data_IF_673357349607
#
_entry.id   IF_673357349607
#
_cell.length_a   1.000
_cell.length_b   1.000
_cell.length_c   1.000
_cell.angle_alpha   90.00
_cell.angle_beta   90.00
_cell.angle_gamma   90.00
#
_symmetry.space_group_name_H-M   'P 1'
#
loop_
_entity.id
_entity.type
_entity.pdbx_description
1 polymer ?
#
# COMPACT_ATOMS: atom_id res chain seq x y z
N UNK A 1 19.91 18.39 -3.80
CA UNK A 1 20.45 18.58 -5.03
C UNK A 1 21.66 19.23 -5.03
N UNK A 2 21.92 20.47 -4.73
CA UNK A 2 22.88 20.93 -4.77
C UNK A 2 24.63 20.49 -4.33
N UNK A 3 24.39 20.37 -3.21
CA UNK A 3 25.63 19.78 -2.42
C UNK A 3 25.82 18.50 -2.99
N UNK A 4 25.06 17.84 -3.55
CA UNK A 4 25.69 15.90 -4.35
C UNK A 4 26.06 16.68 -5.59
N UNK A 5 25.19 17.52 -6.14
CA UNK A 5 25.67 18.15 -7.85
C UNK A 5 27.43 18.60 -7.11
N UNK A 6 27.22 19.25 -6.49
CA UNK A 6 29.31 19.65 -6.14
C UNK A 6 29.83 18.87 -6.05
N UNK A 7 29.66 18.04 -4.69
CA UNK A 7 30.50 17.03 -4.78
C UNK A 7 30.89 16.13 -5.47
N UNK A 8 30.32 15.43 -6.42
CA UNK A 8 30.17 14.26 -7.40
C UNK A 8 30.61 15.34 -8.88
N UNK A 9 30.57 16.21 -9.31
CA UNK A 9 30.19 16.42 -10.93
C UNK A 9 29.05 16.13 -11.54
N UNK A 10 28.09 14.57 -10.87
CA UNK A 10 26.96 14.70 -11.84
C UNK A 10 25.50 15.00 -11.70
N UNK A 11 25.08 14.99 -12.93
CA UNK A 11 23.40 15.80 -12.77
C UNK A 11 23.03 14.84 -11.62
N UNK A 12 22.03 15.80 -10.81
CA UNK A 12 21.47 15.22 -9.61
C UNK A 12 19.76 15.28 -10.21
N UNK A 13 19.44 14.11 -9.86
CA UNK A 13 17.41 14.12 -9.72
C UNK A 13 17.08 13.78 -8.59
N UNK A 14 15.62 13.99 -7.77
CA UNK A 14 15.41 13.24 -6.63
C UNK A 14 14.16 12.58 -7.07
N UNK A 15 13.82 11.95 -6.66
CA UNK A 15 12.64 10.97 -6.44
C UNK A 15 11.94 10.32 -5.02
N UNK A 16 11.00 10.37 -5.17
CA UNK A 16 10.12 10.20 -3.97
C UNK A 16 10.86 8.85 -3.86
N UNK A 17 10.74 8.24 -2.85
CA UNK A 17 11.40 6.17 -2.65
C UNK A 17 9.57 5.74 -3.06
N UNK A 18 8.52 5.88 -2.82
CA UNK A 18 7.47 5.56 -3.23
C UNK A 18 7.21 5.74 -4.64
N UNK A 19 7.55 6.17 -5.49
CA UNK A 19 7.60 7.28 -7.07
C UNK A 19 8.49 5.57 -7.87
N UNK A 20 9.96 6.26 -7.01
CA UNK A 20 10.81 5.46 -7.81
C UNK A 20 10.57 3.61 -7.66
N UNK A 21 9.75 2.71 -6.66
CA UNK A 21 9.23 1.54 -6.92
C UNK A 21 8.07 1.95 -8.03
N UNK A 22 7.31 2.54 -8.05
CA UNK A 22 5.99 2.93 -8.89
C UNK A 22 6.87 2.53 -9.94
N UNK A 23 7.87 3.27 -10.67
CA UNK A 23 8.23 3.71 -12.00
C UNK A 23 9.39 2.36 -12.52
N UNK A 24 9.37 1.68 -11.12
CA UNK A 24 10.08 0.29 -11.45
C UNK A 24 9.51 -0.94 -11.73
N UNK A 25 8.58 -0.95 -11.23
CA UNK A 25 7.36 -2.06 -10.61
C UNK A 25 6.59 -1.80 -12.16
N UNK A 26 6.24 -0.83 -12.73
CA UNK A 26 5.89 -0.40 -14.23
C UNK A 26 6.64 -0.75 -15.33
N UNK A 27 8.40 -0.77 -14.81
CA UNK A 27 8.97 -0.94 -16.53
C UNK A 27 9.60 -1.91 -16.16
N UNK A 28 10.16 -3.10 -14.94
CA UNK A 28 10.61 -4.43 -14.95
C UNK A 28 9.79 -5.35 -14.21
N UNK A 29 9.00 -4.78 -13.50
CA UNK A 29 8.29 -5.64 -12.40
C UNK A 29 6.56 -6.17 -12.52
N UNK A 30 5.99 -6.10 -11.61
CA UNK A 30 4.73 -7.10 -11.72
C UNK A 30 3.60 -6.00 -12.62
N UNK A 31 3.93 -4.78 -12.94
CA UNK A 31 2.87 -4.03 -14.10
C UNK A 31 3.79 -3.65 -15.05
N UNK A 32 4.97 -4.66 -15.75
CA UNK A 32 5.49 -4.79 -16.69
C UNK A 32 4.26 -4.82 -18.36
N UNK A 33 4.49 -3.83 -18.95
CA UNK A 33 3.67 -4.07 -20.03
C UNK A 33 2.30 -2.62 -19.97
N UNK A 34 2.22 -2.50 -18.63
CA UNK A 34 0.89 -1.82 -18.80
C UNK A 34 1.12 -0.34 -18.45
N UNK A 35 0.02 0.35 -19.29
CA UNK A 35 0.06 1.72 -20.06
C UNK A 35 -0.25 2.85 -18.74
N UNK A 36 -0.86 1.59 -17.53
CA UNK A 36 -1.37 2.80 -16.08
C UNK A 36 -1.19 1.93 -15.53
N UNK A 37 -0.70 2.19 -14.47
CA UNK A 37 -0.49 1.46 -13.07
C UNK A 37 -0.36 2.35 -11.83
N UNK A 38 -1.12 1.72 -10.82
CA UNK A 38 -0.62 2.48 -9.30
C UNK A 38 -0.35 1.41 -8.06
N UNK A 39 1.15 1.65 -7.49
CA UNK A 39 1.66 1.20 -6.50
C UNK A 39 1.43 1.31 -5.33
N UNK A 40 1.13 1.02 -4.46
CA UNK A 40 0.72 1.02 -2.95
C UNK A 40 1.83 0.39 -2.08
N UNK A 41 2.34 1.40 -1.58
CA UNK A 41 3.36 0.74 -0.02
C UNK A 41 2.57 0.48 1.30
N UNK A 42 2.73 -0.84 1.55
CA UNK A 42 2.36 -0.64 3.05
C UNK A 42 3.57 -1.47 3.97
N UNK A 43 3.68 -0.17 4.27
CA UNK A 43 4.92 -0.16 5.13
C UNK A 43 4.56 0.40 7.03
N UNK A 44 5.52 1.29 7.42
CA UNK A 44 4.91 2.02 8.59
C UNK A 44 3.88 2.95 8.64
N UNK A 45 3.55 3.69 7.44
CA UNK A 45 2.66 4.56 6.95
C UNK A 45 2.36 3.71 5.39
N UNK A 46 1.57 4.28 4.41
CA UNK A 46 1.21 4.20 3.31
C UNK A 46 1.87 5.26 2.24
N UNK A 47 2.58 4.60 0.99
CA UNK A 47 3.39 5.33 0.61
C UNK A 47 2.39 5.13 -0.99
N UNK A 48 2.59 5.90 -2.07
CA UNK A 48 2.34 5.66 -3.60
C UNK A 48 3.07 6.34 -4.65
N UNK A 49 2.57 5.65 -5.62
CA UNK A 49 3.50 6.11 -6.71
C UNK A 49 2.47 5.60 -8.23
N UNK A 50 2.20 6.86 -8.88
CA UNK A 50 1.14 6.70 -10.08
C UNK A 50 2.21 6.68 -11.56
N UNK A 51 1.52 5.86 -12.47
CA UNK A 51 2.30 5.97 -13.63
C UNK A 51 0.84 5.71 -14.53
N UNK A 52 0.95 6.88 -15.23
CA UNK A 52 -0.04 6.61 -16.62
C UNK A 52 0.67 7.28 -17.66
N UNK A 53 0.23 6.42 -18.43
CA UNK A 53 0.98 6.13 -20.30
C UNK A 53 2.70 6.20 -20.41
N UNK A 54 2.75 4.86 -19.57
CA UNK A 54 3.85 5.15 -18.96
C UNK A 54 4.62 6.44 -18.57
N UNK A 55 4.10 7.58 -17.96
CA UNK A 55 4.87 8.44 -17.17
C UNK A 55 4.25 8.65 -15.79
N UNK A 56 5.59 8.87 -14.47
CA UNK A 56 5.51 9.00 -13.20
C UNK A 56 4.57 10.23 -13.30
N UNK A 57 3.24 10.11 -12.79
CA UNK A 57 2.74 11.52 -12.09
C UNK A 57 3.42 12.10 -10.82
N UNK A 58 4.17 13.06 -11.56
CA UNK A 58 5.12 13.72 -10.37
C UNK A 58 4.01 15.19 -9.65
N UNK A 59 3.24 15.69 -10.64
CA UNK A 59 2.38 16.53 -10.07
C UNK A 59 2.89 18.16 -10.55
N UNK A 60 2.44 19.44 -9.98
CA UNK A 60 3.20 20.71 -10.62
C UNK A 60 4.08 20.55 -9.38
N UNK A 61 4.42 20.35 -7.93
CA UNK A 61 5.97 20.52 -7.55
C UNK A 61 7.09 19.20 -7.35
N UNK A 62 6.77 18.46 -8.10
CA UNK A 62 6.92 16.75 -7.39
C UNK A 62 6.92 16.03 -6.27
N UNK A 63 5.24 16.82 -5.71
CA UNK A 63 4.56 16.19 -4.54
C UNK A 63 3.15 15.52 -4.77
N UNK A 64 2.94 14.88 -5.82
CA UNK A 64 1.73 14.35 -6.57
C UNK A 64 1.85 13.11 -5.91
N UNK A 65 0.62 12.30 -6.15
CA UNK A 65 0.38 10.55 -5.51
C UNK A 65 1.05 10.33 -3.80
N UNK A 66 0.76 11.60 -2.89
CA UNK A 66 0.25 11.33 -1.71
C UNK A 66 -0.63 10.46 -1.03
N UNK A 67 -0.80 9.37 -1.84
CA UNK A 67 -2.17 8.59 -1.82
C UNK A 67 -2.39 8.32 -0.11
N UNK A 68 -1.35 7.61 0.78
CA UNK A 68 -1.92 7.40 2.13
C UNK A 68 -2.09 8.37 3.01
N UNK A 69 -2.62 10.14 2.79
CA UNK A 69 -2.62 11.16 3.03
C UNK A 69 -4.21 11.35 2.72
N UNK A 70 -4.91 10.88 1.64
CA UNK A 70 -6.22 10.70 1.44
C UNK A 70 -7.09 10.30 2.56
N UNK A 71 -8.11 11.03 2.62
CA UNK A 71 -9.15 10.53 3.41
C UNK A 71 -10.23 9.71 3.21
N UNK A 72 -10.44 8.59 4.24
CA UNK A 72 -11.15 6.92 3.81
C UNK A 72 -12.25 7.56 4.90
N UNK A 73 -12.09 7.99 6.34
CA UNK A 73 -12.70 8.39 7.34
C UNK A 73 -13.29 10.10 7.29
N UNK A 74 -13.82 10.20 7.40
CA UNK A 74 -14.36 11.45 7.70
C UNK A 74 -13.93 11.73 9.60
N UNK A 75 -13.71 12.81 9.68
CA UNK A 75 -12.99 13.29 10.92
C UNK A 75 -12.52 11.62 11.66
N UNK A 76 -12.09 10.87 11.45
CA UNK A 76 -11.43 9.84 11.93
C UNK A 76 -9.93 9.87 12.56
N UNK A 77 -8.89 9.08 12.99
CA UNK A 77 -8.20 9.16 13.22
C UNK A 77 -6.74 9.99 13.25
N UNK A 78 -6.42 10.77 14.34
CA UNK A 78 -5.23 11.34 13.55
C UNK A 78 -3.99 10.87 12.74
N UNK A 79 -3.89 11.71 12.22
CA UNK A 79 -2.76 11.77 10.95
C UNK A 79 -1.27 12.27 11.30
N UNK A 80 -0.46 11.85 11.36
CA UNK A 80 1.16 12.88 11.70
C UNK A 80 1.26 13.90 10.49
N UNK A 81 0.47 13.76 9.70
CA UNK A 81 0.35 14.84 8.75
C UNK A 81 -0.71 16.03 9.22
N UNK A 82 -1.16 16.03 9.94
CA UNK A 82 -1.97 17.28 10.77
C UNK A 82 -3.39 17.47 10.23
N UNK A 83 -3.87 15.71 9.17
CA UNK A 83 -5.32 15.58 9.17
C UNK A 83 -5.56 14.47 9.89
N UNK A 84 -7.15 14.44 9.88
CA UNK A 84 -7.84 13.32 10.30
C UNK A 84 -8.62 12.48 9.28
N UNK A 85 -8.09 11.17 9.49
CA UNK A 85 -9.42 9.43 8.62
C UNK A 85 -8.09 9.58 7.61
N UNK A 86 -7.23 10.11 7.37
CA UNK A 86 -5.62 9.58 6.25
C UNK A 86 -6.28 8.19 6.43
N UNK A 87 -5.79 7.71 5.18
CA UNK A 87 -5.71 5.80 4.44
C UNK A 87 -4.65 5.16 5.10
N UNK A 88 -3.36 5.74 5.63
CA UNK A 88 -2.45 5.74 6.20
C UNK A 88 -2.67 4.99 7.57
N UNK A 89 -3.42 6.03 8.15
CA UNK A 89 -3.83 5.71 10.11
C UNK A 89 -5.26 4.50 10.00
N UNK A 90 -5.45 4.04 8.80
CA UNK A 90 -5.97 2.74 8.97
C UNK A 90 -5.64 1.37 7.75
N UNK A 91 -4.50 1.37 6.39
CA UNK A 91 -3.95 0.44 6.24
C UNK A 91 -2.70 0.27 5.99
N UNK A 92 -1.74 1.10 7.19
CA UNK A 92 -0.31 0.97 7.33
C UNK A 92 -0.49 -0.36 8.03
N UNK A 93 1.07 -0.80 8.05
CA UNK A 93 1.66 -1.91 9.19
C UNK A 93 1.56 -1.24 10.90
N UNK A 94 1.49 0.04 10.90
CA UNK A 94 1.19 0.03 12.22
C UNK A 94 -0.22 0.28 12.77
N UNK A 95 -1.27 0.90 11.37
CA UNK A 95 -2.95 0.35 11.91
C UNK A 95 -3.01 -0.70 11.88
N UNK A 96 -2.28 -1.20 11.41
CA UNK A 96 -2.51 -3.14 11.19
C UNK A 96 -2.17 -3.65 12.96
N UNK A 97 -1.01 -3.11 13.39
CA UNK A 97 -0.29 -3.70 14.47
C UNK A 97 -1.04 -2.60 15.75
N UNK A 98 -1.92 -1.92 15.53
CA UNK A 98 -2.73 -0.97 16.43
C UNK A 98 -3.59 -1.51 16.43
N UNK A 99 -4.73 -2.16 15.78
CA UNK A 99 -6.23 -2.78 15.57
C UNK A 99 -5.19 -4.21 16.31
N UNK A 100 -4.69 -4.84 15.98
CA UNK A 100 -4.40 -6.37 16.70
C UNK A 100 -4.11 -6.06 17.98
N UNK A 101 -3.60 -4.95 18.80
CA UNK A 101 -3.32 -4.76 20.20
C UNK A 101 -4.74 -4.10 21.16
N UNK A 102 -5.32 -3.75 20.23
CA UNK A 102 -6.35 -3.03 20.33
C UNK A 102 -7.71 -4.39 21.03
N UNK A 103 -7.44 -4.89 19.77
CA UNK A 103 -8.07 -6.66 20.05
C UNK A 103 -7.27 -7.37 20.86
N UNK A 104 -6.43 -7.69 21.26
CA UNK A 104 -5.95 -8.21 22.37
C UNK A 104 -6.39 -8.26 23.90
N UNK A 105 -6.25 -6.54 24.03
CA UNK A 105 -7.10 -6.05 24.72
C UNK A 105 -8.57 -6.42 25.19
N UNK A 106 -8.95 -6.66 24.09
CA UNK A 106 -10.87 -6.86 24.24
C UNK A 106 -10.55 -8.68 24.39
N UNK A 107 -10.07 -9.28 24.06
CA UNK A 107 -10.14 -10.71 24.03
C UNK A 107 -9.25 -10.97 24.55
N UNK A 108 -8.98 -11.35 25.60
CA UNK A 108 -7.65 -11.80 26.70
C UNK A 108 -7.28 -13.66 26.07
N UNK A 109 -8.16 -13.77 26.14
CA UNK A 109 -8.16 -15.90 25.64
C UNK A 109 -7.82 -15.81 24.53
N UNK A 110 -7.68 -14.61 23.38
CA UNK A 110 -7.46 -15.23 22.22
C UNK A 110 -5.93 -15.76 21.80
N UNK A 111 -5.86 -16.20 20.47
CA UNK A 111 -4.29 -16.75 19.98
C UNK A 111 -3.66 -15.49 19.63
N UNK A 112 -4.04 -14.47 19.40
CA UNK A 112 -3.33 -13.25 19.04
C UNK A 112 -1.96 -13.13 20.82
N UNK A 113 -2.55 -12.97 21.48
CA UNK A 113 -1.66 -13.34 22.59
C UNK A 113 -0.11 -14.32 22.93
N UNK A 114 -0.64 -15.65 22.46
CA UNK A 114 0.37 -16.79 22.04
C UNK A 114 1.16 -16.14 20.64
N UNK A 115 0.42 -16.20 20.32
CA UNK A 115 1.41 -15.81 18.36
C UNK A 115 2.19 -14.68 18.91
N UNK A 116 1.71 -13.56 19.60
CA UNK A 116 2.56 -12.38 19.57
C UNK A 116 3.86 -12.41 20.63
N UNK A 117 4.01 -13.51 21.65
CA UNK A 117 5.10 -13.89 23.03
C UNK A 117 5.89 -14.64 21.40
N UNK A 118 5.12 -15.82 20.92
CA UNK A 118 6.45 -16.49 19.68
C UNK A 118 7.09 -15.93 18.94
N UNK A 119 6.32 -14.62 18.31
CA UNK A 119 6.89 -13.89 17.61
C UNK A 119 7.86 -12.26 18.23
N UNK A 120 8.30 -12.53 19.62
CA UNK A 120 8.62 -11.61 19.91
C UNK A 120 8.19 -10.11 20.39
N UNK A 121 6.83 -10.17 20.23
CA UNK A 121 5.97 -8.85 20.06
C UNK A 121 4.94 -8.96 18.75
N UNK A 122 3.71 -8.33 19.01
CA UNK A 122 3.04 -7.75 17.95
C UNK A 122 3.51 -7.10 16.57
N UNK A 123 3.31 -8.04 15.38
CA UNK A 123 3.91 -7.55 14.06
C UNK A 123 2.80 -7.58 13.26
N UNK A 124 2.61 -7.40 11.92
CA UNK A 124 1.86 -7.04 10.77
C UNK A 124 1.42 -8.74 10.50
N UNK A 125 2.09 -9.43 10.88
CA UNK A 125 1.73 -10.79 10.86
C UNK A 125 0.59 -11.28 12.11
N UNK A 126 0.49 -11.14 12.42
CA UNK A 126 0.06 -11.47 13.85
C UNK A 126 -1.06 -11.58 13.65
N UNK A 127 -1.80 -10.81 13.38
CA UNK A 127 -3.59 -10.87 13.04
C UNK A 127 -4.03 -12.06 12.03
N UNK A 128 -2.83 -11.99 10.91
CA UNK A 128 -2.97 -13.07 9.83
C UNK A 128 -3.18 -14.76 10.18
N UNK A 129 -1.68 -14.72 11.35
CA UNK A 129 -1.48 -16.02 11.69
C UNK A 129 -2.35 -16.78 12.90
N UNK A 130 -3.06 -15.61 13.77
CA UNK A 130 -4.26 -16.16 14.34
C UNK A 130 -5.63 -16.23 13.79
N UNK A 131 -5.75 -15.40 12.35
CA UNK A 131 -6.61 -16.16 11.71
C UNK A 131 -6.43 -17.53 11.05
N UNK A 132 -5.21 -17.59 10.70
CA UNK A 132 -5.22 -19.23 10.23
C UNK A 132 -5.09 -20.12 11.39
N UNK A 133 -5.05 -20.08 12.70
CA UNK A 133 -5.24 -21.16 13.54
C UNK A 133 -6.80 -21.17 13.74
N UNK A 134 -7.88 -20.04 13.31
CA UNK A 134 -9.01 -20.22 13.55
C UNK A 134 -9.44 -19.32 14.65
N UNK A 135 -8.87 -18.20 15.03
CA UNK A 135 -8.99 -17.02 16.27
C UNK A 135 -10.30 -16.39 15.72
N UNK A 136 -11.44 -16.01 16.66
CA UNK A 136 -11.83 -15.19 15.61
C UNK A 136 -12.05 -13.85 15.84
N UNK A 137 -10.88 -13.18 17.08
CA UNK A 137 -10.38 -11.76 17.35
C UNK A 137 -9.44 -11.73 15.83
N UNK A 138 -8.71 -12.36 15.68
CA UNK A 138 -7.28 -12.44 14.63
C UNK A 138 -8.18 -12.25 13.57
N UNK A 139 -9.34 -13.01 13.08
CA UNK A 139 -9.86 -13.27 12.09
C UNK A 139 -10.78 -11.28 11.41
N UNK A 140 -11.55 -11.18 12.72
CA UNK A 140 -11.84 -9.96 12.98
C UNK A 140 -11.00 -8.26 12.73
N UNK A 141 -9.98 -8.32 13.21
CA UNK A 141 -8.59 -7.24 12.91
C UNK A 141 -8.60 -7.78 11.00
N UNK A 142 -8.24 -8.99 10.79
CA UNK A 142 -8.07 -9.06 9.40
C UNK A 142 -8.89 -8.31 8.33
N UNK A 143 -10.35 -8.76 8.73
CA UNK A 143 -11.84 -8.27 8.07
C UNK A 143 -11.54 -7.00 8.27
N UNK A 144 -11.03 -6.28 9.42
CA UNK A 144 -11.60 -4.32 9.49
C UNK A 144 -10.29 -4.04 8.76
N UNK A 145 -9.15 -4.37 8.74
CA UNK A 145 -8.21 -4.01 7.91
C UNK A 145 -7.79 -3.78 6.84
N UNK A 146 -8.79 -5.51 5.96
CA UNK A 146 -8.80 -5.08 4.70
C UNK A 146 -10.05 -4.39 4.38
N UNK A 147 -11.13 -3.96 4.56
CA UNK A 147 -12.27 -2.97 4.29
C UNK A 147 -11.30 -1.80 4.40
N UNK A 148 -10.93 -1.52 5.18
CA UNK A 148 -9.99 -0.08 5.27
C UNK A 148 -9.26 0.08 4.03
N UNK A 149 -8.58 -0.85 3.80
CA UNK A 149 -7.07 -0.80 2.47
C UNK A 149 -7.98 -1.17 1.06
N UNK A 150 -9.66 -1.44 1.24
CA UNK A 150 -10.31 -1.57 -0.43
C UNK A 150 -11.04 -0.38 -0.65
N UNK A 151 -11.08 0.51 0.34
CA UNK A 151 -11.57 1.80 0.45
C UNK A 151 -10.94 2.58 -0.05
N UNK A 152 -9.73 2.49 0.45
CA UNK A 152 -8.37 3.32 -0.33
C UNK A 152 -8.43 2.67 -1.59
N UNK A 153 -7.68 1.54 -1.48
CA UNK A 153 -8.00 1.29 -3.41
C UNK A 153 -8.99 1.31 -3.97
N UNK A 154 -10.13 1.26 -3.76
CA UNK A 154 -11.05 1.85 -4.51
C UNK A 154 -11.07 2.95 -4.77
N UNK A 155 -10.65 3.85 -3.94
CA UNK A 155 -10.83 5.48 -4.33
C UNK A 155 -9.74 5.08 -5.44
N UNK A 156 -8.64 4.66 -5.34
CA UNK A 156 -7.71 4.74 -6.65
C UNK A 156 -8.31 3.82 -7.84
N UNK A 157 -9.02 2.78 -7.39
CA UNK A 157 -9.53 2.68 -9.15
C UNK A 157 -10.32 3.52 -9.29
N UNK A 158 -11.78 4.17 -8.95
CA UNK A 158 -12.84 5.17 -9.55
C UNK A 158 -11.57 6.06 -9.81
N UNK A 159 -10.61 6.75 -9.27
CA UNK A 159 -9.50 8.04 -9.64
C UNK A 159 -9.10 7.80 -10.76
N UNK A 160 -8.67 6.75 -11.10
CA UNK A 160 -7.41 6.56 -12.16
C UNK A 160 -7.86 5.34 -12.81
N UNK A 161 -8.63 4.88 -12.61
CA UNK A 161 -9.15 3.12 -13.67
C UNK A 161 -7.78 2.64 -13.86
N UNK A 162 -6.81 2.65 -13.46
CA UNK A 162 -5.57 1.81 -13.75
C UNK A 162 -5.38 0.55 -14.26
N UNK A 163 -4.64 0.47 -15.51
CA UNK A 163 -4.61 -1.86 -15.36
C UNK A 163 -4.01 -2.21 -14.64
N UNK A 164 -3.25 -1.69 -13.77
CA UNK A 164 -2.65 -2.63 -12.99
C UNK A 164 -2.42 -1.42 -11.17
N UNK A 165 -2.98 -2.24 -9.89
CA UNK A 165 -2.72 -1.82 -9.09
C UNK A 165 -1.56 -2.88 -8.41
N UNK A 166 -0.62 -2.42 -7.45
CA UNK A 166 0.16 -3.36 -7.53
C UNK A 166 0.67 -2.84 -5.79
N UNK A 167 0.34 -4.33 -4.64
CA UNK A 167 1.13 -3.71 -3.54
C UNK A 167 2.39 -4.00 -3.09
N UNK A 168 3.20 -3.29 -2.33
CA UNK A 168 4.25 -3.85 -2.01
C UNK A 168 4.06 -3.09 -0.29
N UNK A 169 5.51 -3.66 0.06
CA UNK A 169 5.73 -3.63 1.84
C UNK A 169 5.31 -4.80 2.30
N UNK A 170 5.56 -4.81 4.05
CA UNK A 170 5.46 -5.88 4.52
C UNK A 170 4.18 -7.13 4.35
N UNK A 171 3.39 -5.82 4.60
CA UNK A 171 1.84 -6.43 4.75
C UNK A 171 1.52 -7.30 3.48
N UNK A 172 2.20 -6.72 2.06
CA UNK A 172 1.96 -7.41 0.94
C UNK A 172 2.24 -8.84 1.00
N UNK A 173 3.25 -9.05 1.39
CA UNK A 173 3.89 -10.53 1.80
C UNK A 173 3.13 -11.69 2.29
N UNK A 174 1.70 -11.18 2.81
CA UNK A 174 0.45 -12.30 2.97
C UNK A 174 -0.47 -12.89 1.93
N UNK A 175 0.05 -12.54 0.50
CA UNK A 175 0.08 -12.82 -0.51
C UNK A 175 -1.21 -13.24 -0.83
N UNK A 176 -2.26 -14.00 -0.95
CA UNK A 176 -3.31 -14.34 -1.28
C UNK A 176 -4.74 -14.51 -0.05
N UNK A 177 -3.80 -14.57 1.13
CA UNK A 177 -4.61 -13.92 2.23
C UNK A 177 -4.72 -12.63 2.33
N UNK A 178 -4.50 -11.73 1.81
CA UNK A 178 -4.25 -10.64 1.72
C UNK A 178 -5.54 -10.04 0.42
N UNK A 179 -4.91 -10.49 -1.03
CA UNK A 179 -5.75 -10.20 -1.97
C UNK A 179 -6.84 -10.49 -2.21
N UNK A 180 -6.93 -11.70 -2.31
CA UNK A 180 -8.43 -12.75 -2.61
C UNK A 180 -9.31 -11.72 -2.21
N UNK A 181 -9.47 -11.75 -0.40
CA UNK A 181 -10.95 -10.80 -0.01
C UNK A 181 -10.84 -9.27 -0.73
N UNK A 182 -9.27 -8.72 -0.53
CA UNK A 182 -9.23 -7.29 -1.36
C UNK A 182 -9.38 -7.36 -2.68
N UNK A 183 -9.46 -8.12 -3.32
CA UNK A 183 -10.20 -8.17 -5.01
C UNK A 183 -11.63 -7.84 -4.44
N UNK A 184 -12.42 -9.24 -3.84
CA UNK A 184 -13.72 -9.06 -3.50
C UNK A 184 -14.23 -7.56 -3.23
N UNK A 185 -13.55 -7.34 -2.15
CA UNK A 185 -14.42 -5.87 -1.80
C UNK A 185 -14.21 -4.79 -2.39
N UNK A 186 -13.12 -4.66 -3.46
CA UNK A 186 -12.73 -3.76 -4.39
C UNK A 186 -13.71 -3.52 -5.12
N UNK A 187 -14.02 -5.15 -5.65
CA UNK A 187 -15.33 -5.00 -6.96
C UNK A 187 -16.68 -4.51 -6.68
N UNK A 188 -16.63 -4.67 -5.35
CA UNK A 188 -18.07 -3.82 -5.10
C UNK A 188 -18.17 -2.38 -5.15
N UNK A 189 -16.79 -1.29 -4.78
CA UNK A 189 -16.64 -0.32 -4.75
C UNK A 189 -15.92 0.21 -6.62
N UNK A 190 -16.05 -0.27 -7.14
CA UNK A 190 -15.40 0.10 -8.93
C UNK A 190 -16.65 0.24 -9.79
N UNK A 191 -16.05 1.59 -9.49
CA UNK A 191 -17.77 2.33 -10.55
C UNK A 191 -17.77 1.84 -11.61
N UNK A 192 -19.15 1.16 -12.08
CA UNK A 192 -19.26 0.89 -13.24
C UNK A 192 -18.81 -0.65 -13.90
N UNK A 193 -18.49 -1.17 -12.61
CA UNK A 193 -18.00 -2.75 -12.81
C UNK A 193 -19.27 -3.73 -13.97
N UNK A 194 -20.25 -3.44 -13.39
CA UNK A 194 -21.09 -3.83 -14.59
C UNK A 194 -21.46 -3.82 -15.74
N UNK A 195 -20.62 -2.58 -16.49
CA UNK A 195 -20.28 -2.40 -17.69
C UNK A 195 -19.35 -2.46 -18.17
N UNK A 196 -18.19 -2.56 -17.22
CA UNK A 196 -16.72 -2.41 -18.07
C UNK A 196 -16.57 -4.07 -18.20
N UNK A 197 -16.23 -4.45 -19.34
CA UNK A 197 -15.03 -5.81 -19.45
C UNK A 197 -14.09 -6.00 -19.28
N UNK A 198 -13.56 -4.63 -18.84
CA UNK A 198 -12.01 -4.20 -18.25
C UNK A 198 -12.07 -4.10 -16.60
N UNK A 199 -11.41 -4.79 -16.17
CA UNK A 199 -11.09 -4.43 -14.60
C UNK A 199 -9.42 -4.13 -13.75
N UNK A 200 -9.18 -3.48 -13.30
CA UNK A 200 -7.73 -3.48 -13.07
C UNK A 200 -7.56 -4.56 -12.32
N UNK A 201 -6.14 -5.12 -12.62
CA UNK A 201 -5.61 -6.49 -12.03
C UNK A 201 -4.81 -5.65 -9.97
N UNK A 202 -5.52 -6.29 -9.32
CA UNK A 202 -4.80 -6.43 -7.89
C UNK A 202 -3.75 -6.77 -7.90
N UNK A 203 -2.54 -6.95 -7.56
CA UNK A 203 -1.39 -8.19 -7.57
C UNK A 203 -0.37 -7.60 -6.31
N UNK A 204 0.14 -8.19 -6.01
CA UNK A 204 1.71 -7.55 -5.10
C UNK A 204 2.85 -7.42 -6.32
N UNK A 205 3.73 -6.41 -5.79
CA UNK A 205 4.78 -6.07 -6.27
C UNK A 205 5.73 -7.26 -6.35
N UNK A 206 6.79 -7.15 -7.55
CA UNK A 206 8.18 -8.40 -7.41
C UNK A 206 9.31 -8.25 -7.68
N UNK A 207 9.25 -6.64 -7.30
CA UNK A 207 11.17 -6.61 -7.31
C UNK A 207 11.48 -6.29 -5.90
N UNK A 208 10.72 -6.54 -4.69
CA UNK A 208 10.55 -6.31 -3.45
C UNK A 208 11.66 -5.16 -3.16
N UNK A 209 12.79 -5.00 -2.38
CA UNK A 209 13.60 -3.64 -1.78
C UNK A 209 14.60 -3.24 -3.00
N UNK A 210 14.58 -4.03 -3.85
CA UNK A 210 15.67 -3.45 -5.13
C UNK A 210 14.64 -2.52 -6.21
N UNK A 211 13.26 -2.49 -5.92
CA UNK A 211 12.27 -1.16 -6.10
C UNK A 211 12.83 0.23 -6.81
N UNK A 212 13.14 0.38 -5.55
CA UNK A 212 13.89 1.64 -5.11
C UNK A 212 14.66 2.24 -6.04
N UNK A 213 16.25 1.37 -6.04
CA UNK A 213 17.15 1.74 -6.91
C UNK A 213 17.05 1.54 -8.23
N UNK A 214 16.49 0.62 -8.92
CA UNK A 214 15.93 0.22 -10.18
C UNK A 214 15.03 1.53 -10.66
N UNK A 215 14.28 2.20 -9.91
CA UNK A 215 13.31 2.96 -9.92
C UNK A 215 13.92 4.73 -10.18
N UNK A 216 15.21 4.21 -8.94
CA UNK A 216 16.23 6.07 -8.69
C UNK A 216 16.98 6.30 -10.52
N UNK A 217 17.38 4.81 -10.80
CA UNK A 217 18.01 4.68 -12.36
C UNK A 217 17.59 5.03 -13.15
N UNK A 218 16.30 4.59 -13.31
CA UNK A 218 15.09 4.33 -14.65
C UNK A 218 14.99 6.17 -14.06
N UNK A 219 14.66 6.75 -13.39
CA UNK A 219 13.78 8.00 -13.23
C UNK A 219 15.20 9.25 -13.82
N UNK A 220 16.65 8.85 -13.69
CA UNK A 220 17.74 9.51 -14.09
C UNK A 220 18.17 9.56 -15.47
N UNK A 221 17.48 8.92 -16.40
CA UNK A 221 17.43 8.31 -18.07
C UNK A 221 16.60 9.73 -18.18
N UNK A 222 15.18 10.15 -18.01
CA UNK A 222 14.67 11.03 -18.48
C UNK A 222 15.33 12.17 -18.30
#
# INVERSE_FOLDING_TARGET
RTALRELTGYSVRLVNDANAAALAEAAVGAAKGAQSAVVVTLGTGVGGGVVLSGKLLTGFTGAASELGHMTIVADGEPCACGQKGCFETYASATALIRMTREAMARHPQSALHRIAAENGGVDGRTAFLARQVGDAAGGEVVRQYIHYLAIGVGNIVNIFFPEVVALSGGIANQGENLLAPLREEVAQREYGAAYSKKHPRILCCTLGNDAGVIGAALFAKD
#
